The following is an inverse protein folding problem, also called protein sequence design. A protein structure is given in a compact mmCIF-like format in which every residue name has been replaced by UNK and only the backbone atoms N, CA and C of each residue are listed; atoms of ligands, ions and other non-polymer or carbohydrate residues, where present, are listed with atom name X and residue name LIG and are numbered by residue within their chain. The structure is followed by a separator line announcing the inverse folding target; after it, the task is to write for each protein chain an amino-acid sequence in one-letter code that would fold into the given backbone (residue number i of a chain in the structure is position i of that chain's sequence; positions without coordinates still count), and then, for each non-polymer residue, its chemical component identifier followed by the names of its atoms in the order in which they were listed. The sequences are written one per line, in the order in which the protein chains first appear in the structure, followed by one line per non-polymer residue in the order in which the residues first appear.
data_IF_820624681536
#
_entry.id   IF_820624681536
#
_cell.length_a   1.000
_cell.length_b   1.000
_cell.length_c   1.000
_cell.angle_alpha   90.00
_cell.angle_beta   90.00
_cell.angle_gamma   90.00
#
_symmetry.space_group_name_H-M   'P 1'
#
loop_
_entity.id
_entity.type
_entity.pdbx_description
1 polymer ?
#
# COMPACT_ATOMS: atom_id res chain seq x y z
N UNK A 1 1.79 -21.93 -0.26
CA UNK A 1 2.36 -20.55 0.83
C UNK A 1 1.70 -19.56 1.17
N UNK A 2 1.67 -19.50 2.30
CA UNK A 2 0.38 -19.18 3.35
C UNK A 2 0.49 -17.62 3.19
N UNK A 3 -0.49 -16.94 3.35
CA UNK A 3 -1.00 -15.33 3.33
C UNK A 3 -1.56 -14.89 4.66
N UNK A 4 -1.42 -13.84 4.89
CA UNK A 4 -1.84 -12.91 6.07
C UNK A 4 -3.04 -12.10 6.17
N UNK A 5 -4.09 -11.40 6.33
CA UNK A 5 -5.12 -10.61 6.10
C UNK A 5 -4.85 -9.34 6.46
N UNK A 6 -4.87 -8.36 6.19
CA UNK A 6 -3.89 -7.10 6.82
C UNK A 6 -5.13 -5.90 6.30
N UNK A 7 -5.94 -5.25 7.63
CA UNK A 7 -6.79 -4.11 7.51
C UNK A 7 -6.05 -3.19 7.62
N UNK A 8 -6.06 -2.03 6.70
CA UNK A 8 -5.43 -1.08 6.07
C UNK A 8 -6.41 0.27 7.01
N UNK A 9 -6.37 1.04 7.35
CA UNK A 9 -7.18 2.64 7.64
C UNK A 9 -6.32 3.37 6.85
N UNK A 10 -6.92 4.26 6.24
CA UNK A 10 -6.04 5.44 5.55
C UNK A 10 -7.05 6.44 5.32
N UNK A 11 -6.25 7.65 5.48
CA UNK A 11 -6.83 9.19 5.13
C UNK A 11 -6.57 9.42 3.60
N UNK A 12 -5.99 9.05 3.05
CA UNK A 12 -5.52 9.41 1.30
C UNK A 12 -5.10 8.22 0.70
N UNK A 13 -6.08 8.30 -0.48
CA UNK A 13 -5.68 7.11 -1.67
C UNK A 13 -5.73 8.23 -2.95
N UNK A 14 -4.04 7.72 -3.33
CA UNK A 14 -3.54 8.19 -4.86
C UNK A 14 -4.14 7.40 -6.04
N UNK A 15 -4.24 6.11 -5.56
CA UNK A 15 -5.09 5.49 -6.77
C UNK A 15 -5.33 4.02 -6.30
N UNK A 16 -7.12 3.61 -6.42
CA UNK A 16 -7.45 2.56 -6.59
C UNK A 16 -8.21 1.90 -7.85
N UNK A 17 -7.66 0.81 -7.79
CA UNK A 17 -8.29 -0.21 -9.27
C UNK A 17 -9.22 -1.02 -9.04
N UNK A 18 -10.58 -0.68 -9.95
CA UNK A 18 -11.55 -1.44 -9.97
C UNK A 18 -11.23 -3.10 -9.80
N UNK A 19 -12.06 -3.82 -8.98
CA UNK A 19 -13.33 -2.77 -8.08
C UNK A 19 -12.46 -2.65 -6.52
N UNK A 20 -12.89 -1.53 -5.80
CA UNK A 20 -12.77 -0.35 -5.19
C UNK A 20 -12.41 -1.54 -3.69
N UNK A 21 -10.80 -1.13 -3.47
CA UNK A 21 -10.39 -1.95 -1.95
C UNK A 21 -10.89 -1.05 -0.87
N UNK A 22 -10.91 -0.01 -0.78
CA UNK A 22 -10.72 1.03 0.15
C UNK A 22 -12.78 1.86 -0.12
N UNK A 23 -13.42 1.30 1.30
CA UNK A 23 -14.57 2.57 1.42
C UNK A 23 -14.37 3.28 2.51
N UNK A 24 -15.66 4.04 2.28
CA UNK A 24 -15.19 5.03 3.61
C UNK A 24 -16.07 4.56 4.93
N UNK A 25 -15.66 4.45 5.55
CA UNK A 25 -16.01 3.95 7.20
C UNK A 25 -15.93 5.29 8.37
N UNK A 26 -15.61 6.63 8.14
CA UNK A 26 -16.20 7.14 9.07
C UNK A 26 -15.39 8.17 8.83
N UNK A 27 -16.25 9.55 8.74
CA UNK A 27 -15.75 10.84 8.92
C UNK A 27 -15.23 11.58 10.14
N UNK A 28 -13.90 12.02 10.44
CA UNK A 28 -13.57 12.24 11.28
C UNK A 28 -12.65 13.74 11.27
N UNK A 29 -13.42 15.00 12.08
CA UNK A 29 -12.97 16.11 11.67
C UNK A 29 -12.61 16.45 10.47
N UNK A 30 -13.49 16.26 9.14
CA UNK A 30 -14.04 16.61 8.20
C UNK A 30 -12.94 16.14 7.43
N UNK A 31 -12.48 15.02 7.62
CA UNK A 31 -10.95 14.01 7.33
C UNK A 31 -11.90 12.92 7.07
N UNK A 32 -12.45 11.88 5.68
CA UNK A 32 -13.47 10.76 5.47
C UNK A 32 -12.15 9.70 6.01
N UNK A 33 -11.91 8.91 6.61
CA UNK A 33 -11.03 7.43 6.51
C UNK A 33 -11.86 6.53 6.03
N UNK A 34 -10.87 5.61 5.26
CA UNK A 34 -11.05 4.97 4.44
C UNK A 34 -10.76 3.53 4.99
N UNK A 35 -11.25 2.47 4.82
CA UNK A 35 -10.45 0.97 5.34
C UNK A 35 -10.94 -0.31 4.20
N UNK A 36 -9.47 -0.85 4.32
CA UNK A 36 -9.83 -1.56 3.41
C UNK A 36 -9.39 -3.23 3.99
N UNK A 37 -9.94 -4.00 3.24
CA UNK A 37 -8.62 -5.64 3.38
C UNK A 37 -7.80 -6.02 2.18
N UNK A 38 -7.06 -6.63 2.67
CA UNK A 38 -5.69 -6.61 1.70
C UNK A 38 -5.07 -7.83 2.44
N UNK A 39 -4.26 -8.42 1.13
CA UNK A 39 -3.44 -9.85 1.18
C UNK A 39 -2.64 -9.82 1.27
N UNK A 40 -1.39 -10.45 2.09
CA UNK A 40 0.01 -10.18 1.70
C UNK A 40 0.63 -11.73 1.82
N UNK A 41 2.24 -11.53 1.41
CA UNK A 41 2.79 -13.04 1.82
C UNK A 41 3.25 -12.82 3.22
N UNK A 42 3.00 -14.18 4.29
CA UNK A 42 3.53 -14.09 5.46
C UNK A 42 5.18 -13.71 5.64
N UNK A 43 5.95 -14.10 4.45
CA UNK A 43 7.40 -13.84 4.60
C UNK A 43 7.95 -12.51 4.80
N UNK A 44 6.97 -10.97 4.62
CA UNK A 44 7.14 -10.07 4.08
C UNK A 44 7.20 -9.47 6.26
N UNK A 45 6.98 -9.80 6.86
CA UNK A 45 6.75 -10.35 8.23
C UNK A 45 6.59 -8.73 8.69
N UNK A 46 5.11 -8.56 8.46
CA UNK A 46 4.67 -6.76 8.38
C UNK A 46 4.13 -7.10 10.00
N UNK A 47 4.29 -5.70 10.74
CA UNK A 47 4.30 -5.59 11.49
C UNK A 47 2.93 -4.15 11.60
N UNK A 48 1.93 -4.60 12.79
CA UNK A 48 1.07 -3.26 13.17
C UNK A 48 1.61 -2.04 13.35
N UNK A 49 1.18 -0.85 12.89
CA UNK A 49 1.92 0.15 13.39
C UNK A 49 0.73 1.55 12.69
N UNK A 50 1.21 2.57 13.09
CA UNK A 50 0.93 3.90 12.66
C UNK A 50 1.92 4.68 11.53
N UNK A 51 2.09 5.06 11.30
CA UNK A 51 2.51 5.58 9.58
C UNK A 51 2.48 6.34 8.40
N UNK A 52 2.98 6.53 7.53
CA UNK A 52 3.18 6.77 6.05
C UNK A 52 3.92 5.55 5.41
N UNK A 53 3.28 4.88 4.63
CA UNK A 53 3.10 3.37 3.91
C UNK A 53 2.63 3.50 2.28
N UNK A 54 3.24 3.06 1.59
CA UNK A 54 3.01 2.89 -0.14
C UNK A 54 3.08 1.62 -0.52
N UNK A 55 2.08 1.38 -0.81
CA UNK A 55 1.79 0.06 -0.89
C UNK A 55 1.30 -0.20 -2.58
N UNK A 56 2.09 -1.17 -3.58
CA UNK A 56 1.86 -1.79 -4.12
C UNK A 56 1.03 -3.39 -4.56
N UNK A 57 0.12 -3.34 -5.27
CA UNK A 57 -0.79 -4.23 -5.43
C UNK A 57 -1.04 -4.73 -6.62
N UNK A 58 -1.86 -6.05 -6.96
CA UNK A 58 -2.64 -6.11 -7.95
C UNK A 58 -3.96 -6.68 -7.22
N UNK A 59 -5.11 -7.31 -8.22
CA UNK A 59 -6.30 -8.03 -7.94
C UNK A 59 -5.23 -9.66 -8.68
N UNK A 60 -5.67 -10.66 -7.67
CA UNK A 60 -5.52 -12.07 -8.31
C UNK A 60 -6.50 -13.13 -7.78
N UNK A 61 -7.26 -13.33 -8.79
CA UNK A 61 -8.23 -14.55 -8.82
C UNK A 61 -9.80 -13.32 -7.36
N UNK A 62 -9.79 -11.90 -7.93
CA UNK A 62 -11.07 -11.59 -6.82
C UNK A 62 -10.11 -11.02 -5.59
N UNK A 63 -8.99 -11.36 -5.18
CA UNK A 63 -8.68 -10.53 -3.72
C UNK A 63 -7.87 -9.38 -4.35
N UNK A 64 -7.73 -8.79 -3.41
CA UNK A 64 -6.38 -7.53 -3.21
C UNK A 64 -5.12 -8.21 -2.90
N UNK A 65 -4.45 -8.43 -3.53
CA UNK A 65 -2.85 -8.52 -2.92
C UNK A 65 -1.87 -7.99 -3.14
N UNK A 66 -0.90 -7.11 -2.02
CA UNK A 66 -0.25 -6.11 -2.33
C UNK A 66 1.29 -7.33 -2.29
N UNK A 67 2.55 -6.64 -2.87
CA UNK A 67 3.39 -7.46 -2.26
C UNK A 67 4.20 -6.97 -0.85
N UNK A 68 5.46 -7.31 -0.78
CA UNK A 68 6.12 -6.83 0.14
C UNK A 68 6.30 -5.04 0.12
N UNK A 69 5.58 -4.68 1.10
CA UNK A 69 5.87 -3.14 1.00
C UNK A 69 6.59 -2.42 2.09
N UNK A 70 7.44 -1.15 1.35
CA UNK A 70 7.98 -0.47 2.61
C UNK A 70 7.63 0.47 2.84
N UNK A 71 7.49 1.01 4.08
CA UNK A 71 7.37 2.43 5.14
C UNK A 71 7.99 3.45 3.99
N UNK A 72 7.12 4.29 3.70
CA UNK A 72 6.95 5.31 2.85
C UNK A 72 8.59 6.31 2.70
N UNK A 73 9.19 6.18 4.04
CA UNK A 73 10.90 6.85 4.25
C UNK A 73 11.68 5.82 3.43
N UNK A 74 11.65 4.62 3.75
CA UNK A 74 12.16 3.58 3.36
C UNK A 74 12.23 3.57 1.15
N UNK A 75 10.76 3.44 1.24
CA UNK A 75 10.62 3.76 -0.62
C UNK A 75 11.56 4.50 -1.24
N UNK A 76 11.51 5.66 -0.44
CA UNK A 76 12.15 7.55 -0.59
C UNK A 76 13.69 6.69 -1.13
N UNK A 77 14.41 6.27 -0.01
CA UNK A 77 15.50 5.54 -0.05
C UNK A 77 15.71 4.56 -1.32
N UNK A 78 14.95 3.96 -1.78
CA UNK A 78 15.13 2.52 -2.65
C UNK A 78 14.92 3.31 -3.98
N UNK A 79 14.16 4.09 -4.08
CA UNK A 79 13.94 5.20 -5.20
C UNK A 79 15.15 6.26 -5.66
N UNK A 80 15.30 7.15 -4.84
CA UNK A 80 16.35 7.96 -4.70
C UNK A 80 18.04 7.03 -5.16
N UNK A 81 18.19 5.86 -5.03
CA UNK A 81 19.04 5.00 -4.97
C UNK A 81 18.90 4.40 -6.70
N UNK A 82 17.92 3.67 -6.89
CA UNK A 82 17.47 3.93 -8.38
C UNK A 82 17.57 4.67 -9.35
N UNK A 83 17.60 6.26 -9.36
CA UNK A 83 17.94 7.59 -9.78
C UNK A 83 18.86 6.97 -10.20
N UNK A 84 19.93 7.04 -8.89
CA UNK A 84 21.21 7.57 -9.26
C UNK A 84 21.88 6.01 -10.04
N UNK A 85 21.23 5.19 -10.42
CA UNK A 85 21.62 3.97 -10.74
C UNK A 85 21.54 3.77 -12.39
N UNK A 86 20.64 4.80 -13.08
CA UNK A 86 20.14 5.32 -14.38
C UNK A 86 19.47 3.94 -15.10
N UNK A 87 18.60 3.36 -13.64
CA UNK A 87 17.56 2.29 -13.43
C UNK A 87 16.00 2.59 -13.51
N UNK A 88 15.83 3.61 -13.41
CA UNK A 88 14.70 4.52 -13.61
C UNK A 88 14.03 4.82 -14.87
N UNK A 89 13.04 3.95 -15.11
CA UNK A 89 12.06 3.97 -16.33
C UNK A 89 10.54 4.72 -16.38
N UNK A 90 10.27 5.38 -15.28
CA UNK A 90 9.84 6.43 -15.29
C UNK A 90 9.75 7.12 -13.63
N UNK A 91 9.75 8.00 -13.56
CA UNK A 91 9.30 9.07 -12.07
C UNK A 91 8.01 9.24 -12.17
N UNK A 92 7.31 8.88 -10.88
CA UNK A 92 5.94 9.27 -10.80
C UNK A 92 6.24 10.57 -10.05
N UNK A 93 5.63 11.51 -11.00
CA UNK A 93 5.27 12.96 -9.77
C UNK A 93 4.66 13.00 -8.42
#
# INVERSE_FOLDING_TARGET
MGRTELEIRTRKIVRDSEPKVFTASATIQDKTVRTGVVYRPLHCGTKAGFGEFFFFGRWRLGQPFLKCAPRWTEWKKVRRRAAFSDNVDCVLE
#
